data_IF_087825071738
#
_entry.id   IF_087825071738
#
_cell.length_a   1.000
_cell.length_b   1.000
_cell.length_c   1.000
_cell.angle_alpha   90.00
_cell.angle_beta   90.00
_cell.angle_gamma   90.00
#
_symmetry.space_group_name_H-M   'P 1'
#
loop_
_entity.id
_entity.type
_entity.pdbx_description
1 polymer ?
#
# COMPACT_ATOMS: atom_id res chain seq x y z
N UNK A 1 -2.70 9.10 21.46
CA UNK A 1 -3.68 8.51 20.15
C UNK A 1 -4.06 7.26 19.38
N UNK A 2 -4.47 6.99 18.91
CA UNK A 2 -4.53 5.76 17.86
C UNK A 2 -5.03 6.20 16.56
N UNK A 3 -4.19 5.70 15.57
CA UNK A 3 -5.11 5.95 13.91
C UNK A 3 -5.18 4.42 13.30
N UNK A 4 -6.64 4.13 12.98
CA UNK A 4 -6.51 2.85 12.38
C UNK A 4 -7.14 3.55 10.53
N UNK A 5 -6.58 2.62 9.88
CA UNK A 5 -6.29 2.73 8.73
C UNK A 5 -7.67 3.08 8.57
N UNK A 6 -8.34 1.50 8.07
CA UNK A 6 -9.82 1.23 7.98
C UNK A 6 -10.21 0.30 8.69
N UNK A 7 -11.31 -0.34 8.78
CA UNK A 7 -12.01 -1.12 9.78
C UNK A 7 -13.44 -2.02 9.31
N UNK A 8 -13.48 -3.06 9.65
CA UNK A 8 -14.47 -3.59 8.85
C UNK A 8 -15.61 -3.51 10.64
N UNK A 9 -16.76 -3.93 9.83
CA UNK A 9 -17.81 -3.19 11.34
C UNK A 9 -17.47 -4.24 12.76
N UNK A 10 -16.88 -5.44 12.06
CA UNK A 10 -16.80 -6.66 13.61
C UNK A 10 -15.26 -5.92 14.43
N UNK A 11 -14.34 -5.43 12.86
CA UNK A 11 -12.81 -5.52 14.01
C UNK A 11 -13.00 -3.23 14.52
N UNK A 12 -14.62 -2.56 13.85
CA UNK A 12 -14.40 -1.39 14.51
C UNK A 12 -14.85 -1.20 15.81
N UNK A 13 -15.56 -1.91 17.05
CA UNK A 13 -16.06 -1.80 17.75
C UNK A 13 -14.70 -2.58 18.90
N UNK A 14 -14.12 -3.63 18.28
CA UNK A 14 -12.44 -3.94 19.26
C UNK A 14 -11.50 -2.61 19.00
N UNK A 15 -11.44 -2.30 18.35
CA UNK A 15 -10.71 -0.88 17.96
C UNK A 15 -10.97 0.33 19.12
N UNK A 16 -12.23 0.27 19.23
CA UNK A 16 -12.85 1.31 19.84
C UNK A 16 -13.22 1.23 21.08
N UNK A 17 -13.49 -0.04 21.60
CA UNK A 17 -12.92 -0.67 23.26
C UNK A 17 -11.75 -0.35 24.10
N UNK A 18 -10.60 -1.05 23.10
CA UNK A 18 -9.60 -0.64 23.55
C UNK A 18 -8.83 0.59 23.62
N UNK A 19 -9.15 1.30 22.51
CA UNK A 19 -8.50 2.87 23.06
C UNK A 19 -9.38 3.65 23.97
N UNK A 20 -10.99 3.00 24.25
CA UNK A 20 -11.31 3.57 25.40
C UNK A 20 -10.79 3.13 26.93
N UNK A 21 -10.48 2.13 27.09
CA UNK A 21 -9.74 1.18 28.33
C UNK A 21 -8.49 1.65 28.23
N UNK A 22 -8.13 2.27 27.42
CA UNK A 22 -6.73 2.61 27.46
C UNK A 22 -6.62 4.50 27.70
N UNK A 23 -7.56 5.30 27.62
CA UNK A 23 -8.02 6.28 27.86
C UNK A 23 -7.03 7.08 26.51
N UNK A 24 -7.41 6.90 25.44
CA UNK A 24 -6.64 6.83 24.34
C UNK A 24 -7.40 7.92 22.98
N UNK A 25 -7.41 8.45 22.71
CA UNK A 25 -8.35 9.54 21.72
C UNK A 25 -8.31 8.37 20.29
N UNK A 26 -8.84 7.92 19.36
CA UNK A 26 -8.85 7.19 18.54
C UNK A 26 -9.56 7.62 17.27
N UNK A 27 -8.88 7.85 16.08
CA UNK A 27 -9.38 8.31 14.76
C UNK A 27 -9.52 6.98 13.36
N UNK A 28 -10.48 6.98 12.97
CA UNK A 28 -10.07 6.14 11.57
C UNK A 28 -10.02 7.10 10.64
N UNK A 29 -9.13 6.55 9.61
CA UNK A 29 -8.97 7.40 8.25
C UNK A 29 -9.74 7.50 7.34
N UNK A 30 -10.55 5.92 6.98
CA UNK A 30 -11.18 6.19 6.44
C UNK A 30 -12.64 7.22 6.45
N UNK A 31 -13.01 7.53 7.78
CA UNK A 31 -14.05 8.40 8.66
C UNK A 31 -14.05 9.77 8.04
N UNK A 32 -12.71 10.38 7.68
CA UNK A 32 -12.38 12.06 6.95
C UNK A 32 -11.33 11.38 5.91
N UNK A 33 -11.23 11.33 4.68
CA UNK A 33 -10.03 11.32 4.23
C UNK A 33 -9.23 12.44 4.03
N UNK A 34 -7.92 12.25 4.03
CA UNK A 34 -7.24 13.19 3.97
C UNK A 34 -6.65 13.13 2.13
N UNK A 35 -6.55 11.99 1.69
CA UNK A 35 -6.43 12.01 0.13
C UNK A 35 -7.67 12.20 -0.62
N UNK A 36 -7.77 12.96 -1.21
CA UNK A 36 -9.20 13.13 -1.95
C UNK A 36 -8.87 12.65 -3.42
N UNK A 37 -7.84 12.54 -4.12
CA UNK A 37 -7.90 11.44 -5.19
C UNK A 37 -5.74 11.50 -5.14
N UNK A 38 -5.71 10.07 -5.92
CA UNK A 38 -4.70 9.98 -6.24
C UNK A 38 -4.30 8.99 -7.82
N UNK A 39 -3.49 9.40 -8.77
CA UNK A 39 -2.76 8.86 -10.14
C UNK A 39 -1.59 8.93 -10.69
N UNK A 40 -1.39 7.94 -11.16
CA UNK A 40 0.12 7.63 -11.22
C UNK A 40 0.89 9.07 -12.52
N UNK A 41 1.81 9.43 -12.48
CA UNK A 41 2.67 9.91 -13.47
C UNK A 41 3.62 9.52 -14.05
N UNK A 42 4.90 9.82 -14.56
CA UNK A 42 6.04 8.99 -14.90
C UNK A 42 7.12 9.40 -13.63
N UNK A 43 6.95 10.32 -12.91
CA UNK A 43 8.06 10.97 -11.58
C UNK A 43 7.03 9.78 -10.82
N UNK A 44 6.30 9.65 -10.26
CA UNK A 44 5.54 8.88 -9.31
C UNK A 44 4.15 8.68 -8.99
N UNK A 45 3.66 8.83 -7.80
CA UNK A 45 2.23 8.61 -7.45
C UNK A 45 1.72 10.28 -7.19
N UNK A 46 1.02 10.53 -7.22
CA UNK A 46 0.31 12.09 -6.91
C UNK A 46 -0.95 11.75 -6.42
N UNK A 47 -0.83 12.60 -5.34
CA UNK A 47 -2.11 12.49 -4.08
C UNK A 47 -2.68 14.13 -3.89
N UNK A 48 -3.42 14.59 -4.27
CA UNK A 48 -4.18 15.39 -3.90
C UNK A 48 -4.80 15.36 -2.75
N UNK A 49 -4.51 16.18 -1.69
CA UNK A 49 -4.89 16.04 -0.22
C UNK A 49 -5.71 16.84 -0.08
N UNK A 50 -6.29 16.58 1.00
CA UNK A 50 -7.11 18.03 1.80
C UNK A 50 -6.60 19.40 2.61
N UNK A 51 -5.43 18.76 3.49
CA UNK A 51 -4.32 19.16 4.03
C UNK A 51 -3.14 20.00 3.73
N UNK A 52 -2.15 18.86 3.01
CA UNK A 52 -1.16 18.90 2.29
C UNK A 52 -0.87 19.71 1.28
N UNK A 53 -1.69 19.56 0.70
CA UNK A 53 -1.76 20.25 -0.72
C UNK A 53 -1.19 19.05 -2.12
N UNK A 54 -0.83 19.11 -3.26
CA UNK A 54 -0.54 17.95 -3.75
C UNK A 54 0.52 17.45 -3.79
N UNK A 55 1.16 15.90 -3.57
CA UNK A 55 2.20 15.41 -2.95
C UNK A 55 2.64 14.15 -3.79
N UNK A 56 4.07 14.24 -4.24
CA UNK A 56 4.43 13.32 -4.94
C UNK A 56 4.89 12.09 -4.03
N UNK A 57 4.38 10.86 -4.66
CA UNK A 57 5.24 9.93 -3.58
C UNK A 57 6.15 9.23 -4.66
N UNK A 58 6.93 7.97 -4.57
CA UNK A 58 7.68 7.61 -5.00
C UNK A 58 7.21 6.17 -5.20
N UNK A 59 6.70 5.20 -4.00
CA UNK A 59 5.65 4.47 -3.76
C UNK A 59 4.34 4.40 -4.94
N UNK A 60 4.49 3.45 -5.94
CA UNK A 60 3.21 3.30 -6.87
C UNK A 60 2.28 2.00 -6.02
N UNK A 61 1.72 1.80 -6.95
CA UNK A 61 0.33 0.87 -6.62
C UNK A 61 -1.45 1.69 -6.14
N UNK A 62 -2.36 0.95 -6.84
CA UNK A 62 -3.78 1.79 -6.15
C UNK A 62 -3.99 1.60 -4.43
N UNK A 63 -3.04 0.22 -4.22
CA UNK A 63 -3.73 0.36 -2.72
C UNK A 63 -2.78 1.60 -2.00
N UNK A 64 -1.86 2.06 -2.28
CA UNK A 64 -0.90 3.07 -1.56
C UNK A 64 -1.77 4.33 -1.66
N UNK A 65 -3.03 4.49 -2.24
CA UNK A 65 -4.02 5.58 -1.84
C UNK A 65 -4.34 5.26 -0.38
N UNK A 66 -4.46 4.06 0.34
CA UNK A 66 -5.46 3.53 1.33
C UNK A 66 -3.96 3.82 2.45
N UNK A 67 -3.19 3.85 2.01
CA UNK A 67 -2.22 4.04 2.87
C UNK A 67 -1.47 5.21 3.11
N UNK A 68 -1.20 5.93 2.22
CA UNK A 68 -0.89 7.52 2.12
C UNK A 68 -2.11 8.50 2.94
N UNK A 69 -3.44 7.89 2.85
CA UNK A 69 -4.25 8.51 3.80
C UNK A 69 -4.17 7.95 4.86
N UNK A 70 -3.89 7.02 5.56
CA UNK A 70 -3.61 6.30 6.92
C UNK A 70 -2.51 7.47 7.26
N UNK A 71 -1.29 7.48 6.57
CA UNK A 71 -0.15 8.25 6.76
C UNK A 71 -0.36 9.31 6.84
N UNK A 72 -1.07 10.16 6.06
CA UNK A 72 -1.32 11.51 6.85
C UNK A 72 -2.61 12.02 7.60
N UNK A 73 -3.51 10.93 8.18
CA UNK A 73 -3.98 11.41 8.96
C UNK A 73 -2.97 11.27 10.34
N UNK A 74 -2.04 9.88 10.24
CA UNK A 74 -0.73 9.90 11.76
C UNK A 74 -0.15 11.01 11.85
N UNK A 75 -0.05 11.79 10.59
CA UNK A 75 0.95 12.90 10.47
C UNK A 75 0.17 14.00 10.85
N UNK A 76 -1.00 14.18 11.13
CA UNK A 76 -2.15 15.23 11.30
C UNK A 76 -2.04 15.29 12.79
N UNK A 77 -2.30 14.23 13.28
CA UNK A 77 -2.13 14.15 14.79
C UNK A 77 -0.74 14.51 15.21
N UNK A 78 0.01 13.93 14.58
CA UNK A 78 2.20 14.48 15.23
C UNK A 78 1.72 15.82 15.21
N UNK A 79 1.40 16.50 13.90
CA UNK A 79 1.55 18.06 13.82
C UNK A 79 0.67 18.53 14.86
N UNK A 80 -0.42 18.18 15.38
CA UNK A 80 -1.17 18.73 16.44
C UNK A 80 -0.74 18.76 17.78
N UNK A 81 0.51 17.68 17.85
CA UNK A 81 1.10 17.65 19.42
C UNK A 81 2.59 17.96 18.97
N UNK A 82 2.67 18.69 17.97
CA UNK A 82 4.23 19.16 17.98
C UNK A 82 5.43 18.13 17.61
N UNK A 83 4.60 16.97 18.02
CA UNK A 83 6.15 15.72 17.47
C UNK A 83 6.52 15.86 16.27
N UNK A 84 6.03 16.82 15.24
CA UNK A 84 6.47 16.79 13.61
C UNK A 84 6.64 18.44 14.29
N UNK A 85 8.25 18.94 13.76
CA UNK A 85 8.36 20.04 13.73
C UNK A 85 8.53 21.01 12.42
N UNK A 86 8.32 20.96 11.20
CA UNK A 86 9.01 20.58 10.41
C UNK A 86 7.80 20.14 9.40
N UNK A 87 6.85 20.64 9.05
CA UNK A 87 5.78 19.93 8.20
C UNK A 87 6.25 19.95 6.28
N UNK A 88 7.20 20.93 5.91
CA UNK A 88 7.94 20.75 4.62
C UNK A 88 8.60 19.15 4.28
N UNK A 89 8.85 18.84 5.46
CA UNK A 89 9.69 17.42 5.76
C UNK A 89 8.52 16.10 5.34
N UNK A 90 7.19 16.32 5.01
CA UNK A 90 6.23 15.64 4.85
C UNK A 90 6.41 15.46 3.31
N UNK A 91 6.68 16.53 2.38
CA UNK A 91 6.33 16.15 1.51
C UNK A 91 7.88 15.71 0.96
N UNK A 92 8.75 15.41 1.73
CA UNK A 92 10.31 15.41 0.91
C UNK A 92 9.94 14.03 1.19
N UNK A 93 9.85 13.28 2.67
CA UNK A 93 9.26 11.90 3.11
C UNK A 93 8.72 10.86 1.90
N UNK A 94 7.40 11.51 1.28
CA UNK A 94 6.63 11.28 0.07
C UNK A 94 7.03 11.18 -0.47
N UNK A 95 8.23 11.92 -1.55
CA UNK A 95 8.87 11.53 -2.47
C UNK A 95 10.09 10.62 -2.15
N UNK A 96 10.83 10.34 -1.48
CA UNK A 96 11.88 9.41 -1.23
C UNK A 96 11.94 8.35 -0.43
N UNK A 97 10.53 7.63 -0.18
CA UNK A 97 10.80 6.53 0.97
C UNK A 97 11.56 5.45 0.58
N UNK A 98 11.32 5.24 -0.99
CA UNK A 98 12.35 3.84 -1.42
C UNK A 98 13.77 4.55 -1.01
N UNK A 99 14.48 5.27 -1.61
CA UNK A 99 15.87 5.80 -1.47
C UNK A 99 15.95 5.86 -0.25
N UNK A 100 15.36 6.24 1.10
CA UNK A 100 15.87 6.65 2.39
C UNK A 100 15.59 5.42 3.02
N UNK A 101 14.64 4.49 2.80
CA UNK A 101 14.24 3.45 3.69
C UNK A 101 14.64 1.94 2.91
N UNK A 102 15.25 2.12 1.64
CA UNK A 102 15.63 0.92 0.82
C UNK A 102 14.19 0.05 0.37
N UNK A 103 12.92 0.35 0.63
CA UNK A 103 11.83 -0.04 0.61
C UNK A 103 11.78 -0.37 -1.26
N UNK A 104 11.39 -2.14 -1.28
CA UNK A 104 11.12 -2.41 -2.62
C UNK A 104 10.13 -3.26 -2.53
N UNK A 105 9.24 -3.78 -3.68
CA UNK A 105 8.33 -4.43 -4.34
C UNK A 105 7.19 -3.73 -3.95
N UNK A 106 6.84 -1.94 -4.00
CA UNK A 106 5.16 -1.71 -4.23
C UNK A 106 4.96 -1.41 -5.56
N UNK A 107 4.69 -2.48 -6.45
CA UNK A 107 4.13 -1.57 -7.68
C UNK A 107 5.54 -1.30 -8.47
N UNK A 108 6.97 -1.68 -8.35
CA UNK A 108 8.26 -0.82 -8.49
C UNK A 108 8.65 -1.05 -9.76
N UNK A 109 8.77 -0.42 -10.80
CA UNK A 109 9.38 -0.35 -11.92
C UNK A 109 10.24 -0.78 -11.81
N UNK A 110 11.09 -1.89 -12.99
CA UNK A 110 12.55 -2.71 -12.37
C UNK A 110 13.49 -1.64 -13.56
N UNK A 111 14.35 -1.28 -13.01
CA UNK A 111 15.02 -0.61 -14.04
C UNK A 111 16.48 -0.81 -14.78
N UNK A 112 15.81 -0.55 -16.27
CA UNK A 112 16.16 -1.19 -17.35
C UNK A 112 15.26 -2.05 -18.19
N UNK A 113 13.88 -2.01 -17.27
CA UNK A 113 12.94 -2.74 -18.13
C UNK A 113 11.71 -2.36 -17.67
N UNK A 114 11.71 -1.29 -18.94
CA UNK A 114 10.24 -0.52 -18.15
C UNK A 114 8.79 -1.24 -18.73
N UNK A 115 8.59 -2.04 -19.30
CA UNK A 115 7.55 -2.78 -18.80
C UNK A 115 7.58 -4.03 -17.57
N UNK A 116 8.78 -4.21 -17.13
CA UNK A 116 8.15 -4.87 -15.74
C UNK A 116 8.35 -4.27 -14.36
N UNK A 117 7.78 -4.71 -13.44
CA UNK A 117 7.01 -4.31 -12.12
C UNK A 117 7.20 -5.50 -11.28
N UNK A 118 7.82 -5.36 -10.41
CA UNK A 118 8.29 -5.97 -9.41
C UNK A 118 6.81 -6.13 -8.04
N UNK A 119 6.41 -6.55 -7.10
CA UNK A 119 5.10 -6.02 -6.41
C UNK A 119 5.47 -7.27 -5.29
N UNK A 120 4.97 -7.37 -4.22
CA UNK A 120 5.57 -8.26 -2.77
C UNK A 120 4.12 -8.84 -2.30
N UNK A 121 3.22 -8.53 -3.01
CA UNK A 121 1.57 -9.02 -2.69
C UNK A 121 1.69 -10.38 -2.40
N UNK A 122 1.28 -10.59 -0.91
CA UNK A 122 1.72 -12.41 -0.42
C UNK A 122 0.35 -12.14 0.00
N UNK A 123 -1.02 -11.88 0.30
CA UNK A 123 -2.48 -12.29 1.00
C UNK A 123 -3.28 -11.73 0.11
N UNK A 124 -4.33 -12.25 0.66
CA UNK A 124 -5.96 -12.31 -0.28
C UNK A 124 -6.08 -10.48 -0.58
N UNK A 125 -5.86 -10.09 0.37
CA UNK A 125 -6.17 -8.42 0.23
C UNK A 125 -5.19 -7.77 -1.00
N UNK A 126 -4.59 -8.26 -0.75
CA UNK A 126 -3.31 -7.05 -1.67
C UNK A 126 -3.73 -8.12 -3.02
N UNK A 127 -4.27 -8.89 -3.15
CA UNK A 127 -4.39 -9.52 -4.26
C UNK A 127 -5.57 -9.24 -4.83
N UNK A 128 -6.44 -9.21 -4.62
CA UNK A 128 -7.51 -8.26 -5.02
C UNK A 128 -7.32 -6.90 -5.46
N UNK A 129 -6.48 -6.06 -5.02
CA UNK A 129 -6.23 -4.92 -5.48
C UNK A 129 -4.76 -5.01 -6.66
N UNK A 130 -3.93 -5.92 -6.85
CA UNK A 130 -3.24 -5.86 -7.73
C UNK A 130 -3.58 -6.87 -8.62
N UNK A 131 -4.76 -7.72 -8.69
CA UNK A 131 -4.98 -8.07 -9.55
C UNK A 131 -5.87 -7.75 -10.48
N UNK A 132 -6.71 -6.51 -10.15
CA UNK A 132 -7.37 -5.32 -11.31
C UNK A 132 -6.59 -4.17 -11.59
N UNK A 133 -5.10 -4.56 -11.28
CA UNK A 133 -4.10 -3.44 -12.01
C UNK A 133 -3.18 -4.03 -12.57
N UNK A 134 -3.05 -4.95 -12.23
CA UNK A 134 -2.42 -5.88 -13.48
C UNK A 134 -3.27 -5.80 -14.90
N UNK A 135 -4.61 -6.28 -14.98
CA UNK A 135 -5.32 -6.55 -15.61
C UNK A 135 -5.51 -5.42 -16.66
N UNK A 136 -5.52 -3.96 -15.84
CA UNK A 136 -5.69 -2.57 -16.39
C UNK A 136 -4.21 -2.18 -17.32
N UNK A 137 -3.01 -2.76 -16.76
CA UNK A 137 -1.70 -2.18 -17.42
C UNK A 137 -1.92 -2.74 -19.32
N UNK A 138 -1.96 -1.67 -20.18
CA UNK A 138 -1.69 -2.42 -21.29
C UNK A 138 -0.76 -3.11 -21.81
N UNK A 139 -1.13 -4.28 -22.21
CA UNK A 139 -0.31 -5.57 -22.82
C UNK A 139 -0.83 -6.65 -23.59
N UNK A 140 -0.07 -7.07 -24.90
CA UNK A 140 -0.46 -7.79 -25.66
C UNK A 140 -0.25 -9.35 -25.14
N UNK A 141 0.80 -9.25 -24.08
CA UNK A 141 0.44 -10.80 -23.32
C UNK A 141 1.35 -10.00 -21.97
N UNK A 142 0.55 -11.22 -20.83
CA UNK A 142 0.88 -10.62 -19.73
C UNK A 142 1.95 -12.11 -18.92
N UNK A 143 2.76 -11.51 -18.07
CA UNK A 143 3.50 -12.90 -17.82
C UNK A 143 4.19 -12.40 -16.43
N UNK A 144 3.99 -13.29 -15.29
CA UNK A 144 4.03 -13.46 -13.82
C UNK A 144 4.84 -14.28 -13.64
N UNK A 145 5.90 -13.86 -13.14
CA UNK A 145 6.67 -14.54 -12.43
C UNK A 145 6.22 -14.53 -10.68
N UNK A 146 5.91 -15.83 -10.26
CA UNK A 146 4.74 -16.09 -9.07
C UNK A 146 5.35 -17.14 -7.92
N UNK A 147 5.64 -16.57 -6.52
CA UNK A 147 6.29 -17.63 -5.76
C UNK A 147 5.80 -17.03 -4.54
N UNK A 148 5.09 -18.09 -3.50
CA UNK A 148 4.52 -17.42 -2.38
C UNK A 148 4.98 -17.90 -1.18
N UNK A 149 5.18 -18.23 0.18
CA UNK A 149 5.52 -18.67 1.13
C UNK A 149 3.91 -19.69 1.85
N UNK A 150 4.14 -20.53 2.56
CA UNK A 150 3.46 -21.54 3.00
C UNK A 150 2.60 -20.81 4.07
N UNK A 151 2.52 -20.13 4.71
CA UNK A 151 1.82 -19.74 5.36
C UNK A 151 1.16 -18.60 5.13
N UNK A 152 0.83 -18.62 4.12
CA UNK A 152 -0.44 -17.92 3.54
C UNK A 152 -1.43 -18.55 2.81
N UNK A 153 -2.74 -17.76 2.54
CA UNK A 153 -3.92 -18.39 2.33
C UNK A 153 -3.58 -18.38 0.11
N UNK A 154 -2.85 -19.46 -0.23
CA UNK A 154 -2.32 -19.38 -1.40
C UNK A 154 -4.28 -19.85 -1.91
N UNK A 155 -4.68 -20.62 -1.49
CA UNK A 155 -5.91 -21.47 -1.90
C UNK A 155 -6.62 -19.94 -2.77
N UNK A 156 -7.62 -19.14 -1.59
CA UNK A 156 -7.96 -17.96 -2.11
C UNK A 156 -6.97 -16.96 -2.87
N UNK A 157 -5.75 -16.93 -2.77
CA UNK A 157 -4.61 -16.23 -3.77
C UNK A 157 -4.72 -16.64 -5.19
N UNK A 158 -4.98 -17.95 -5.18
CA UNK A 158 -5.23 -18.47 -6.61
C UNK A 158 -6.14 -18.18 -7.39
N UNK A 159 -7.41 -17.94 -6.56
CA UNK A 159 -8.61 -17.34 -7.50
C UNK A 159 -8.58 -16.20 -8.09
N UNK A 160 -7.83 -15.02 -7.20
CA UNK A 160 -7.81 -14.07 -7.72
C UNK A 160 -6.67 -13.66 -8.94
N UNK A 161 -5.53 -15.03 -9.17
CA UNK A 161 -4.65 -14.81 -10.07
C UNK A 161 -5.37 -14.37 -11.88
N UNK A 162 -4.64 -13.45 -12.28
CA UNK A 162 -5.53 -13.01 -13.54
C UNK A 162 -5.26 -14.11 -14.55
N UNK A 163 -6.41 -15.05 -15.11
CA UNK A 163 -6.44 -16.27 -15.76
C UNK A 163 -5.89 -16.10 -17.80
N UNK A 164 -5.70 -14.79 -17.83
CA UNK A 164 -5.06 -14.42 -18.96
C UNK A 164 -3.85 -13.86 -19.06
N UNK A 165 -2.77 -14.68 -18.38
CA UNK A 165 -1.31 -14.21 -18.22
C UNK A 165 -1.01 -16.01 -18.23
N UNK A 166 0.55 -15.50 -18.66
CA UNK A 166 1.54 -16.79 -18.60
C UNK A 166 1.97 -16.43 -17.13
N UNK A 167 2.43 -17.83 -16.70
CA UNK A 167 2.74 -17.50 -15.34
C UNK A 167 4.26 -18.78 -15.49
N UNK A 168 5.33 -18.68 -14.40
CA UNK A 168 6.27 -18.64 -14.58
C UNK A 168 6.68 -19.22 -13.05
N UNK A 169 5.87 -20.34 -12.53
CA UNK A 169 6.03 -20.38 -11.14
C UNK A 169 7.64 -20.53 -10.54
N UNK A 170 7.45 -19.59 -9.12
CA UNK A 170 9.02 -20.00 -8.51
C UNK A 170 9.04 -20.14 -7.29
N UNK A 171 10.10 -20.56 -6.70
CA UNK A 171 10.19 -21.05 -5.15
C UNK A 171 11.65 -20.31 -4.50
N UNK A 172 11.21 -19.47 -3.21
CA UNK A 172 12.19 -19.26 -2.66
C UNK A 172 12.85 -19.64 -1.74
N UNK A 173 14.28 -18.92 -2.01
CA UNK A 173 15.29 -20.27 -1.40
C UNK A 173 15.21 -20.26 0.50
N UNK A 174 13.99 -20.47 1.08
CA UNK A 174 13.31 -20.50 2.35
C UNK A 174 13.12 -21.23 2.71
N UNK A 175 13.08 -21.64 4.22
CA UNK A 175 12.50 -23.24 4.71
C UNK A 175 11.16 -22.77 4.70
N UNK A 176 10.18 -21.85 4.50
CA UNK A 176 9.09 -21.59 4.28
C UNK A 176 8.23 -21.36 3.40
N UNK A 177 9.48 -21.75 2.24
CA UNK A 177 8.62 -21.49 0.51
C UNK A 177 7.51 -22.70 0.50
N UNK A 178 6.13 -22.44 -0.30
CA UNK A 178 5.56 -23.23 -0.99
C UNK A 178 6.05 -24.36 -2.15
N UNK A 179 6.29 -25.98 -1.83
CA UNK A 179 6.81 -26.60 -2.89
C UNK A 179 6.26 -26.30 -3.94
#
# INVERSE_FOLDING_TARGET
PVVVGEAVAETRPVFEAKAHACGSPIVFAEDRPEVLSAHDTPEGREYETRSFGTLLGDLRGDYQTRNANTILTSVSQLLSRGTIRHPESIREGFRSVCRRTGLMGRWQPLPGHPHAVCDTGHNVAGWQMLAPQIMAQPARKRRLVFGMVDDKDLAHVMELLPRDAIYYWTQPSTHRAFP
#
